data_IF_537587939588
#
_entry.id   IF_537587939588
#
_cell.length_a   1.000
_cell.length_b   1.000
_cell.length_c   1.000
_cell.angle_alpha   90.00
_cell.angle_beta   90.00
_cell.angle_gamma   90.00
#
_symmetry.space_group_name_H-M   'P 1'
#
loop_
_entity.id
_entity.type
_entity.pdbx_description
1 polymer ?
#
# COMPACT_ATOMS: atom_id res chain seq x y z
N UNK A 1 1.35 10.00 -27.52
CA UNK A 1 2.36 10.40 -28.94
C UNK A 1 1.50 9.90 -30.50
N UNK A 2 0.81 8.99 -30.12
CA UNK A 2 -0.10 8.90 -31.73
C UNK A 2 0.63 7.34 -32.54
N UNK A 3 1.91 7.00 -32.03
CA UNK A 3 2.86 6.19 -32.64
C UNK A 3 2.60 5.14 -32.04
N UNK A 4 2.03 3.61 -33.23
CA UNK A 4 1.53 2.99 -33.02
C UNK A 4 2.62 1.87 -32.57
N UNK A 5 4.36 2.00 -32.04
CA UNK A 5 4.76 1.04 -32.28
C UNK A 5 4.72 1.10 -30.53
N UNK A 6 4.47 2.42 -29.37
CA UNK A 6 4.44 2.41 -28.05
C UNK A 6 3.72 1.65 -27.14
N UNK A 7 2.27 1.89 -28.30
CA UNK A 7 1.42 1.18 -28.23
C UNK A 7 1.64 -0.45 -28.11
N UNK A 8 2.47 -1.27 -29.36
CA UNK A 8 2.58 -2.71 -29.07
C UNK A 8 3.71 -2.81 -27.97
N UNK A 9 5.09 -1.85 -28.05
CA UNK A 9 5.35 -2.59 -26.79
C UNK A 9 4.88 -2.66 -25.74
N UNK A 10 4.16 -1.55 -25.21
CA UNK A 10 3.36 -1.63 -23.69
C UNK A 10 2.96 -2.72 -23.72
N UNK A 11 1.76 -3.50 -25.00
CA UNK A 11 1.38 -4.38 -24.86
C UNK A 11 2.26 -5.64 -24.58
N UNK A 12 3.48 -5.90 -24.90
CA UNK A 12 4.27 -6.86 -24.75
C UNK A 12 4.94 -7.00 -23.75
N UNK A 13 4.52 -5.58 -22.54
CA UNK A 13 5.84 -5.54 -21.78
C UNK A 13 4.84 -5.68 -20.50
N UNK A 14 3.39 -5.63 -20.75
CA UNK A 14 1.95 -6.11 -19.93
C UNK A 14 1.77 -7.82 -20.13
N UNK A 15 2.47 -8.09 -21.07
CA UNK A 15 2.16 -9.61 -21.41
C UNK A 15 2.96 -9.93 -20.73
N UNK A 16 4.04 -10.00 -20.64
CA UNK A 16 5.18 -10.54 -19.86
C UNK A 16 4.95 -10.19 -18.32
N UNK A 17 4.68 -9.50 -17.85
CA UNK A 17 4.43 -9.83 -16.55
C UNK A 17 2.56 -9.17 -16.29
N UNK A 18 1.70 -10.35 -16.60
CA UNK A 18 0.23 -9.92 -16.72
C UNK A 18 -0.26 -9.47 -15.54
N UNK A 19 0.51 -10.02 -13.91
CA UNK A 19 0.22 -9.89 -12.71
C UNK A 19 1.59 -9.54 -12.22
N UNK A 20 1.46 -8.37 -10.97
CA UNK A 20 2.38 -7.73 -10.08
C UNK A 20 3.17 -9.06 -9.37
N UNK A 21 4.00 -9.39 -9.04
CA UNK A 21 4.93 -10.68 -8.03
C UNK A 21 4.50 -10.66 -7.15
N UNK A 22 4.31 -9.65 -6.24
CA UNK A 22 4.14 -9.28 -5.00
C UNK A 22 2.56 -9.72 -4.66
N UNK A 23 1.42 -9.66 -5.59
CA UNK A 23 0.38 -9.76 -5.45
C UNK A 23 -0.43 -11.08 -5.12
N UNK A 24 -0.62 -11.50 -3.76
CA UNK A 24 -1.07 -12.84 -3.40
C UNK A 24 0.34 -13.59 -2.89
N UNK A 25 1.35 -12.92 -3.15
CA UNK A 25 2.60 -13.99 -2.42
C UNK A 25 2.69 -13.72 -1.61
N UNK A 26 3.76 -14.75 -0.84
CA UNK A 26 4.47 -14.83 0.73
C UNK A 26 5.20 -13.91 0.45
N UNK A 27 6.12 -13.57 -0.31
CA UNK A 27 7.22 -12.79 0.06
C UNK A 27 7.21 -12.44 -1.87
N UNK A 28 8.39 -11.19 -2.13
CA UNK A 28 8.94 -10.96 -2.75
C UNK A 28 10.05 -10.52 -3.32
N UNK A 29 11.03 -10.46 -4.12
CA UNK A 29 12.53 -9.97 -4.33
C UNK A 29 11.90 -8.40 -3.79
N UNK A 30 12.69 -7.58 -4.04
CA UNK A 30 13.19 -6.04 -4.03
C UNK A 30 12.84 -5.89 -4.99
N UNK A 31 12.70 -5.65 -6.37
CA UNK A 31 12.23 -5.09 -7.92
C UNK A 31 11.50 -5.55 -8.03
N UNK A 32 11.09 -6.38 -7.07
CA UNK A 32 9.30 -7.28 -7.95
C UNK A 32 8.06 -6.19 -7.60
N UNK A 33 8.41 -5.63 -6.39
CA UNK A 33 7.55 -4.67 -5.94
C UNK A 33 7.05 -3.54 -6.45
N UNK A 34 8.21 -3.36 -7.32
CA UNK A 34 8.23 -1.75 -8.63
C UNK A 34 7.18 -2.41 -9.68
N UNK A 35 6.55 -1.72 -10.21
CA UNK A 35 5.45 -0.66 -10.30
C UNK A 35 4.88 -0.81 -9.52
N UNK A 36 4.23 -0.57 -7.89
CA UNK A 36 3.34 -1.17 -7.06
C UNK A 36 1.94 -0.98 -7.77
N UNK A 37 1.59 0.32 -8.66
CA UNK A 37 -0.05 0.36 -9.11
C UNK A 37 -0.48 -0.30 -10.19
N UNK A 38 0.49 -0.56 -10.83
CA UNK A 38 0.54 -1.20 -12.27
C UNK A 38 -0.27 -0.54 -13.45
N UNK A 39 0.36 0.98 -13.35
CA UNK A 39 -0.83 1.83 -14.33
C UNK A 39 -0.70 1.34 -14.80
N UNK A 40 0.36 0.77 -16.04
CA UNK A 40 0.62 0.39 -17.31
C UNK A 40 -0.54 -0.28 -17.45
N UNK A 41 -1.45 -1.58 -16.93
CA UNK A 41 -2.19 -2.45 -17.29
C UNK A 41 -3.65 -1.43 -17.01
N UNK A 42 -3.80 -0.39 -16.25
CA UNK A 42 -5.18 0.53 -16.19
C UNK A 42 -4.98 1.36 -17.43
N UNK A 43 -4.68 1.64 -17.68
CA UNK A 43 -4.00 2.33 -19.30
C UNK A 43 -4.26 1.70 -20.50
N UNK A 44 -3.96 0.67 -20.31
CA UNK A 44 -4.10 -0.97 -21.61
C UNK A 44 -5.65 -1.34 -21.49
N UNK A 45 -6.50 -1.04 -20.40
CA UNK A 45 -7.94 -0.74 -20.37
C UNK A 45 -8.35 -0.04 -20.68
N UNK A 46 -8.22 0.96 -21.04
CA UNK A 46 -9.03 2.49 -21.72
C UNK A 46 -8.31 2.67 -23.11
N UNK A 47 -7.58 1.61 -24.15
CA UNK A 47 -7.50 2.24 -25.13
C UNK A 47 -8.57 1.96 -26.57
N UNK A 48 -8.64 3.02 -27.00
CA UNK A 48 -10.08 3.56 -28.07
C UNK A 48 -10.07 1.95 -28.90
N UNK A 49 -11.28 1.62 -29.60
CA UNK A 49 -11.57 0.82 -30.42
C UNK A 49 -10.88 -0.98 -30.13
N UNK A 50 -10.44 -0.94 -29.00
CA UNK A 50 -9.35 -2.36 -28.93
C UNK A 50 -10.19 -3.35 -27.73
N UNK A 51 -11.51 -3.23 -27.63
CA UNK A 51 -12.19 -4.27 -26.44
C UNK A 51 -11.61 -5.21 -26.58
N UNK A 52 -11.02 -6.19 -26.88
CA UNK A 52 -10.22 -7.57 -26.92
C UNK A 52 -9.22 -6.70 -26.10
N UNK A 53 -8.58 -5.93 -26.19
CA UNK A 53 -6.93 -5.58 -25.41
C UNK A 53 -7.53 -5.52 -23.95
N UNK A 54 -8.50 -4.13 -24.15
CA UNK A 54 -9.18 -4.00 -23.04
C UNK A 54 -10.12 -4.85 -22.01
N UNK A 55 -10.02 -5.78 -22.49
CA UNK A 55 -10.94 -7.04 -21.42
C UNK A 55 -9.57 -7.95 -21.16
N UNK A 56 -8.51 -8.26 -21.84
CA UNK A 56 -7.26 -8.94 -21.49
C UNK A 56 -6.73 -8.39 -20.46
N UNK A 57 -6.28 -7.03 -20.65
CA UNK A 57 -6.18 -6.11 -19.18
C UNK A 57 -6.53 -6.27 -17.96
N UNK A 58 -8.10 -5.98 -18.18
CA UNK A 58 -9.14 -5.99 -16.97
C UNK A 58 -9.06 -7.28 -16.63
N UNK A 59 -8.88 -8.65 -16.83
CA UNK A 59 -8.70 -9.70 -16.69
C UNK A 59 -7.21 -10.21 -15.85
N UNK A 60 -6.19 -9.36 -16.40
CA UNK A 60 -4.68 -9.25 -15.68
C UNK A 60 -5.11 -8.38 -13.95
N UNK A 61 -5.66 -7.52 -14.24
CA UNK A 61 -6.24 -6.23 -13.08
C UNK A 61 -7.14 -6.88 -12.10
N UNK A 62 -7.80 -8.03 -12.73
CA UNK A 62 -8.62 -8.91 -11.78
C UNK A 62 -7.83 -10.05 -10.93
N UNK A 63 -7.08 -10.85 -11.97
CA UNK A 63 -6.09 -11.74 -11.21
C UNK A 63 -5.00 -11.39 -10.34
N UNK A 64 -4.94 -10.09 -10.55
CA UNK A 64 -3.89 -9.88 -9.21
C UNK A 64 -4.96 -9.48 -7.74
N UNK A 65 -6.33 -8.89 -8.20
CA UNK A 65 -6.72 -8.40 -7.11
C UNK A 65 -7.25 -10.00 -6.47
N UNK A 66 -7.94 -10.88 -7.53
CA UNK A 66 -8.55 -11.96 -7.09
C UNK A 66 -6.75 -12.81 -5.92
N UNK A 67 -5.95 -12.84 -6.45
CA UNK A 67 -4.88 -13.63 -5.64
C UNK A 67 -4.53 -13.30 -4.28
N UNK A 68 -4.51 -11.87 -4.29
CA UNK A 68 -4.71 -11.22 -3.03
C UNK A 68 -5.93 -11.10 -2.22
N UNK A 69 -6.97 -10.91 -2.66
CA UNK A 69 -8.24 -12.02 -2.14
C UNK A 69 -8.08 -12.95 -1.24
N UNK A 70 -7.88 -13.84 -1.91
CA UNK A 70 -7.61 -15.52 -1.49
C UNK A 70 -6.53 -15.20 -0.36
N UNK A 71 -6.14 -14.51 0.08
CA UNK A 71 -4.96 -14.17 0.90
C UNK A 71 -6.08 -13.45 2.19
N UNK A 72 -6.18 -12.59 1.87
CA UNK A 72 -7.27 -11.31 2.67
C UNK A 72 -7.78 -12.28 3.28
N UNK A 73 -9.02 -13.24 2.79
CA UNK A 73 -9.96 -14.30 3.49
C UNK A 73 -9.47 -15.00 4.62
N UNK A 74 -8.01 -14.95 4.69
CA UNK A 74 -7.64 -16.28 5.56
C UNK A 74 -6.95 -15.14 6.55
N UNK A 75 -6.91 -14.08 6.76
CA UNK A 75 -6.02 -12.92 7.59
C UNK A 75 -7.23 -12.70 8.41
N UNK A 76 -7.40 -12.55 9.79
CA UNK A 76 -8.25 -11.79 10.40
C UNK A 76 -8.66 -10.13 10.67
N UNK A 77 -7.60 -9.85 9.86
CA UNK A 77 -7.53 -8.31 9.36
C UNK A 77 -8.25 -8.30 7.91
N UNK A 78 -8.67 -9.28 7.13
CA UNK A 78 -9.00 -9.38 5.69
C UNK A 78 -7.92 -8.34 4.86
N UNK A 79 -6.28 -8.97 5.69
CA UNK A 79 -5.11 -7.97 4.94
C UNK A 79 -4.62 -9.07 4.10
N UNK A 80 -4.44 -8.88 2.89
CA UNK A 80 -3.66 -9.80 2.02
C UNK A 80 -2.59 -9.33 1.22
N UNK A 81 -1.27 -9.04 2.08
CA UNK A 81 -0.82 -8.04 1.44
C UNK A 81 0.79 -8.68 2.35
N UNK A 82 2.13 -9.05 1.80
CA UNK A 82 3.17 -9.79 2.40
C UNK A 82 3.61 -8.97 3.28
N UNK A 83 4.43 -8.76 4.64
CA UNK A 83 5.11 -7.97 5.28
C UNK A 83 6.54 -7.96 4.66
N UNK A 84 6.68 -7.20 3.61
CA UNK A 84 8.23 -7.24 3.33
C UNK A 84 8.65 -5.52 3.25
N UNK A 85 9.47 -5.48 2.53
CA UNK A 85 9.88 -3.79 2.85
C UNK A 85 8.91 -3.12 2.21
N UNK A 86 8.41 -1.61 2.95
CA UNK A 86 7.22 -1.10 2.00
C UNK A 86 5.78 -1.71 2.03
N UNK A 87 5.42 -2.42 2.39
CA UNK A 87 4.14 -3.00 2.82
C UNK A 87 3.01 -2.27 3.16
N UNK A 88 2.93 -1.11 3.60
CA UNK A 88 2.32 0.21 3.63
C UNK A 88 1.78 0.73 2.20
N UNK A 89 3.00 0.39 1.31
CA UNK A 89 2.76 1.07 -0.30
C UNK A 89 2.61 0.14 -1.14
N UNK A 90 2.62 -1.29 -0.93
CA UNK A 90 1.58 -2.39 -1.55
C UNK A 90 0.49 -2.27 -1.14
N UNK A 91 -0.14 -1.77 0.74
CA UNK A 91 -1.23 -1.90 0.85
C UNK A 91 -2.41 -0.86 0.04
N UNK A 92 -1.85 0.44 -0.04
CA UNK A 92 -1.93 1.69 -1.05
C UNK A 92 -2.20 0.96 -2.23
N UNK A 93 -1.06 0.62 -2.83
CA UNK A 93 -0.84 0.07 -4.10
C UNK A 93 -2.34 -0.57 -4.40
N UNK A 94 -2.53 -1.80 -3.52
CA UNK A 94 -3.86 -2.74 -3.67
C UNK A 94 -5.33 -1.78 -3.53
N UNK A 95 -5.45 -1.04 -2.64
CA UNK A 95 -5.91 -0.01 -2.90
C UNK A 95 -6.56 1.01 -3.92
N UNK A 96 -5.44 1.22 -4.57
CA UNK A 96 -5.88 2.08 -5.75
C UNK A 96 -6.09 0.97 -7.23
N UNK A 97 -5.69 -0.61 -7.42
CA UNK A 97 -6.05 -1.18 -7.84
C UNK A 97 -7.83 -2.04 -7.63
N UNK A 98 -7.80 -1.98 -6.67
CA UNK A 98 -9.85 -2.43 -6.61
C UNK A 98 -10.68 -1.10 -6.83
N UNK A 99 -9.93 0.19 -6.73
CA UNK A 99 -10.81 1.47 -6.82
C UNK A 99 -10.97 1.67 -8.41
N UNK A 100 -9.55 1.18 -9.03
CA UNK A 100 -9.50 1.91 -10.57
C UNK A 100 -10.54 0.46 -11.41
N UNK A 101 -10.20 -0.73 -10.58
CA UNK A 101 -10.45 -2.19 -11.00
C UNK A 101 -12.46 -1.42 -11.51
N UNK A 102 -13.17 -1.23 -9.50
CA UNK A 102 -14.54 -1.10 -9.38
C UNK A 102 -14.57 -0.25 -10.23
N UNK A 103 -14.29 1.02 -10.10
CA UNK A 103 -14.96 3.01 -11.28
C UNK A 103 -15.02 2.30 -12.58
N UNK A 104 -13.98 0.82 -13.49
CA UNK A 104 -14.15 0.20 -14.52
C UNK A 104 -15.31 -0.60 -15.09
N UNK A 105 -15.41 -0.99 -13.59
CA UNK A 105 -16.00 -2.67 -14.37
C UNK A 105 -17.59 -2.65 -13.60
N UNK A 106 -17.53 -2.17 -12.80
CA UNK A 106 -18.98 -2.11 -11.42
C UNK A 106 -18.65 -3.32 -10.79
N UNK A 107 -18.08 -4.09 -10.81
CA UNK A 107 -17.50 -5.05 -9.49
C UNK A 107 -17.52 -4.83 -8.25
N UNK A 108 -17.79 -4.78 -7.59
CA UNK A 108 -17.99 -4.82 -6.49
C UNK A 108 -17.31 -6.00 -5.17
N UNK A 109 -16.93 -7.12 -6.12
CA UNK A 109 -16.47 -8.65 -5.13
C UNK A 109 -15.42 -7.90 -4.51
N UNK A 110 -14.83 -6.96 -4.91
CA UNK A 110 -13.10 -6.86 -3.59
C UNK A 110 -14.13 -5.63 -2.51
N UNK A 111 -14.80 -5.02 -2.25
CA UNK A 111 -15.07 -3.85 -1.83
C UNK A 111 -15.27 -3.91 -0.51
N UNK A 112 -15.22 -5.14 0.35
CA UNK A 112 -14.60 -5.57 1.31
C UNK A 112 -13.58 -5.75 2.00
N UNK A 113 -13.10 -6.44 1.14
CA UNK A 113 -10.79 -6.38 1.40
C UNK A 113 -10.65 -5.13 0.89
N UNK A 114 -11.36 -3.92 -0.08
CA UNK A 114 -10.94 -2.83 -0.26
C UNK A 114 -10.85 -1.88 1.09
N UNK A 115 -12.10 -1.74 1.17
CA UNK A 115 -12.78 -1.29 2.77
C UNK A 115 -11.49 -1.35 4.15
N UNK A 116 -11.60 -2.74 4.26
CA UNK A 116 -10.75 -3.97 5.43
C UNK A 116 -9.11 -3.11 5.36
N UNK A 117 -8.55 -3.14 4.13
CA UNK A 117 -7.39 -2.55 3.74
C UNK A 117 -6.85 -1.06 3.98
N UNK A 118 -8.06 -0.11 3.47
CA UNK A 118 -8.35 1.21 4.33
C UNK A 118 -7.93 1.38 5.54
N UNK A 119 -8.67 0.32 6.44
CA UNK A 119 -8.88 0.19 7.77
C UNK A 119 -7.50 -0.06 8.68
N UNK A 120 -7.46 -0.79 7.88
CA UNK A 120 -5.65 -1.29 8.17
C UNK A 120 -5.14 -0.13 8.45
N UNK A 121 -4.81 0.59 7.42
CA UNK A 121 -4.21 1.85 7.81
C UNK A 121 -4.38 2.68 8.57
N UNK A 122 -5.82 2.88 8.84
CA UNK A 122 -5.94 3.83 10.22
C UNK A 122 -6.41 3.47 11.40
N UNK A 123 -5.59 1.97 12.21
CA UNK A 123 -5.36 1.50 12.97
C UNK A 123 -6.27 0.59 13.37
N UNK A 124 -6.88 -0.70 12.39
CA UNK A 124 -7.87 -1.62 12.60
C UNK A 124 -6.50 -2.38 12.39
N UNK A 125 -5.45 -2.65 12.93
CA UNK A 125 -4.65 -3.49 12.66
C UNK A 125 -3.79 -4.17 14.20
N UNK A 126 -3.20 -5.30 13.90
CA UNK A 126 -2.75 -5.61 15.56
C UNK A 126 -1.93 -4.68 16.49
N UNK A 127 -1.76 -3.56 16.20
CA UNK A 127 -1.10 -2.67 17.20
C UNK A 127 -2.14 -1.62 17.38
N UNK A 128 -3.71 -1.81 17.07
CA UNK A 128 -4.27 -0.23 16.77
C UNK A 128 -4.09 0.62 16.77
N UNK A 129 -2.81 1.02 16.21
CA UNK A 129 -2.05 2.29 15.61
C UNK A 129 -2.17 2.77 14.31
N UNK A 130 -2.93 4.13 13.86
CA UNK A 130 -2.65 4.35 12.63
C UNK A 130 -1.36 4.56 11.72
N UNK A 131 -0.75 4.34 11.10
CA UNK A 131 0.11 3.83 10.10
C UNK A 131 0.56 5.21 8.97
N UNK A 132 0.10 6.43 9.71
CA UNK A 132 -0.44 7.99 9.33
C UNK A 132 0.30 8.60 10.03
N UNK A 133 1.46 9.29 9.71
CA UNK A 133 2.33 10.20 10.95
C UNK A 133 1.52 11.27 11.51
N UNK A 134 1.11 11.68 12.92
CA UNK A 134 -0.01 11.96 13.46
C UNK A 134 -1.59 12.56 13.12
N UNK A 135 -1.46 11.57 12.15
CA UNK A 135 -3.24 11.53 11.92
C UNK A 135 -3.97 10.03 12.16
N UNK A 136 -4.87 9.81 12.58
CA UNK A 136 -5.62 10.93 12.67
C UNK A 136 -5.72 11.63 14.16
N UNK A 137 -5.67 13.01 14.64
CA UNK A 137 -5.45 13.79 15.93
C UNK A 137 -6.39 12.97 17.04
N UNK A 138 -7.39 12.15 16.81
CA UNK A 138 -8.22 11.20 18.08
C UNK A 138 -7.84 10.31 18.36
N UNK A 139 -7.00 9.40 17.31
CA UNK A 139 -6.36 7.89 17.77
C UNK A 139 -4.94 8.02 17.70
N UNK A 140 -4.09 6.90 17.78
CA UNK A 140 -3.01 6.65 18.14
C UNK A 140 -2.18 6.84 16.44
N UNK A 141 -1.04 7.17 16.59
CA UNK A 141 -0.52 7.20 15.22
C UNK A 141 0.76 7.53 15.42
N UNK A 142 1.94 7.64 14.86
CA UNK A 142 3.36 7.38 14.67
C UNK A 142 4.11 8.72 14.93
N UNK A 143 4.26 8.80 16.13
CA UNK A 143 5.29 10.24 16.94
C UNK A 143 6.25 10.21 16.74
N UNK A 144 7.17 9.64 16.48
CA UNK A 144 8.71 9.94 16.24
C UNK A 144 9.31 9.20 14.78
N UNK A 145 8.93 9.17 13.68
CA UNK A 145 8.89 8.54 12.26
C UNK A 145 10.48 8.37 12.00
N UNK A 146 10.59 7.87 11.15
CA UNK A 146 12.89 7.72 10.60
C UNK A 146 12.44 8.88 9.74
N UNK A 147 12.76 10.46 10.11
CA UNK A 147 12.64 11.27 9.50
C UNK A 147 14.04 12.16 9.97
N UNK A 148 14.78 12.75 8.63
CA UNK A 148 15.56 13.89 9.01
C UNK A 148 15.63 15.02 9.37
N UNK A 149 13.90 15.75 9.46
CA UNK A 149 13.38 16.88 10.08
C UNK A 149 12.85 16.74 11.41
N UNK A 150 12.75 15.39 11.75
CA UNK A 150 12.45 15.62 13.21
C UNK A 150 13.72 15.30 14.15
N UNK A 151 14.87 14.35 13.11
CA UNK A 151 15.91 14.48 14.24
C UNK A 151 16.89 15.95 13.72
N UNK A 152 16.06 16.86 13.08
CA UNK A 152 17.44 18.07 13.15
C UNK A 152 16.15 18.74 13.90
N UNK A 153 15.29 18.69 14.71
CA UNK A 153 14.74 19.17 14.99
C UNK A 153 13.68 20.68 15.05
N UNK A 154 13.74 20.26 12.98
CA UNK A 154 12.74 21.05 12.29
C UNK A 154 11.33 21.04 12.13
N UNK A 155 11.03 20.33 12.52
CA UNK A 155 9.76 20.03 12.09
C UNK A 155 9.13 18.34 11.92
N UNK A 156 8.19 17.90 11.91
CA UNK A 156 7.21 16.31 11.39
C UNK A 156 7.41 16.25 9.55
N UNK A 157 6.55 14.78 9.69
CA UNK A 157 6.17 14.44 8.47
C UNK A 157 4.81 14.44 8.81
N UNK A 158 4.30 15.34 9.33
CA UNK A 158 2.81 15.20 9.37
C UNK A 158 1.75 14.72 8.15
N UNK A 159 1.01 13.39 8.39
CA UNK A 159 0.28 12.75 7.00
C UNK A 159 0.88 12.00 6.35
N UNK A 160 2.38 12.06 6.67
CA UNK A 160 3.42 10.62 6.00
C UNK A 160 2.70 9.52 6.34
N UNK A 161 2.54 8.93 4.97
CA UNK A 161 2.70 7.17 5.48
C UNK A 161 3.89 6.61 5.54
N UNK A 162 4.09 5.54 6.98
CA UNK A 162 5.16 5.13 7.40
C UNK A 162 5.35 3.56 6.31
N UNK A 163 6.53 2.99 6.20
CA UNK A 163 6.93 2.27 5.51
C UNK A 163 5.83 0.80 5.70
N UNK A 164 5.25 0.32 6.99
CA UNK A 164 4.67 -0.43 7.63
C UNK A 164 5.33 -1.90 7.94
N UNK A 165 4.74 -2.42 8.50
CA UNK A 165 5.29 -3.96 9.18
C UNK A 165 5.90 -5.02 8.23
N UNK A 166 7.28 -5.39 8.91
CA UNK A 166 7.96 -6.50 7.95
C UNK A 166 8.01 -7.89 8.96
N UNK A 167 8.26 -8.90 8.28
CA UNK A 167 8.33 -10.14 8.67
C UNK A 167 9.83 -10.21 9.46
N UNK A 168 9.48 -11.03 11.06
CA UNK A 168 10.40 -10.70 11.53
C UNK A 168 12.13 -12.02 10.82
N UNK A 169 11.77 -12.33 10.21
CA UNK A 169 12.78 -12.68 8.94
C UNK A 169 13.42 -11.52 8.66
N UNK A 170 12.84 -10.48 8.21
CA UNK A 170 13.75 -9.61 7.48
C UNK A 170 14.38 -9.13 8.71
N UNK A 171 13.12 -8.38 9.45
CA UNK A 171 13.81 -7.71 10.14
C UNK A 171 15.44 -8.07 11.40
N UNK A 172 15.19 -9.42 11.90
CA UNK A 172 16.61 -10.08 12.24
C UNK A 172 17.90 -9.95 11.58
N UNK A 173 17.36 -9.66 10.34
CA UNK A 173 18.94 -9.28 9.28
C UNK A 173 19.38 -8.40 9.15
N UNK A 174 18.54 -7.16 9.92
CA UNK A 174 19.19 -5.81 9.82
C UNK A 174 20.36 -4.72 10.71
N UNK A 175 20.65 -4.44 10.72
CA UNK A 175 21.50 -3.61 11.16
C UNK A 175 21.82 -2.38 11.13
N UNK A 176 21.80 -1.46 12.40
CA UNK A 176 21.35 -0.60 12.97
C UNK A 176 20.11 0.48 12.85
N UNK A 177 19.37 -0.61 13.06
CA UNK A 177 18.35 -0.46 13.94
C UNK A 177 17.91 -0.44 15.37
N UNK A 178 17.41 0.49 15.68
CA UNK A 178 17.18 0.91 17.55
C UNK A 178 16.17 1.36 17.85
N UNK A 179 15.73 1.29 18.88
CA UNK A 179 14.61 1.57 19.24
C UNK A 179 14.60 3.24 20.19
N UNK A 180 15.76 4.15 19.31
CA UNK A 180 15.77 5.29 19.76
C UNK A 180 14.80 6.10 19.39
N UNK A 181 14.66 7.06 20.79
CA UNK A 181 13.56 7.98 20.27
C UNK A 181 14.12 9.05 20.52
N UNK A 182 13.29 10.34 20.66
CA UNK A 182 13.77 12.00 20.42
C UNK A 182 13.79 12.23 22.24
N UNK A 183 14.26 13.57 22.43
CA UNK A 183 14.99 13.70 24.03
C UNK A 183 14.00 13.77 24.77
N UNK A 184 13.29 13.18 25.63
CA UNK A 184 12.24 12.90 26.44
C UNK A 184 10.48 12.10 25.50
N UNK A 185 11.40 11.58 24.66
CA UNK A 185 9.97 10.50 24.18
C UNK A 185 10.41 9.27 23.90
N UNK A 186 11.18 8.17 24.23
CA UNK A 186 11.54 6.99 23.54
C UNK A 186 10.43 6.71 22.99
N UNK A 187 11.38 5.62 21.64
CA UNK A 187 10.86 4.67 20.66
C UNK A 187 9.98 3.78 21.87
N UNK A 188 8.43 3.38 20.64
CA UNK A 188 7.59 2.35 20.96
C UNK A 188 7.79 1.02 20.30
N UNK A 189 8.10 0.17 20.73
CA UNK A 189 8.36 -1.50 20.53
C UNK A 189 6.97 -1.85 20.46
N UNK A 190 6.03 -2.46 19.90
CA UNK A 190 4.88 -2.92 19.66
C UNK A 190 5.50 -3.71 19.55
N UNK A 191 4.29 -5.31 20.36
CA UNK A 191 4.47 -6.31 20.24
C UNK A 191 4.38 -6.83 19.41
N UNK A 192 5.39 -8.43 18.75
CA UNK A 192 5.30 -8.88 17.32
C UNK A 192 3.83 -9.33 17.31
N UNK A 193 3.25 -9.27 16.31
CA UNK A 193 2.00 -10.29 15.72
C UNK A 193 2.12 -11.34 15.30
N UNK A 194 1.79 -12.12 15.87
CA UNK A 194 2.09 -14.00 15.88
C UNK A 194 3.05 -14.12 16.25
N UNK A 195 4.18 -12.81 16.53
CA UNK A 195 5.66 -13.52 16.72
C UNK A 195 6.60 -13.28 15.14
N UNK A 196 5.43 -12.94 14.40
CA UNK A 196 6.50 -13.01 13.14
C UNK A 196 6.51 -11.51 12.23
N UNK A 197 5.48 -10.70 12.63
CA UNK A 197 5.42 -9.31 11.65
C UNK A 197 5.88 -8.18 13.55
N UNK A 198 6.73 -7.25 12.29
CA UNK A 198 7.49 -6.54 13.28
C UNK A 198 6.84 -5.20 12.97
N UNK A 199 6.98 -4.21 13.66
CA UNK A 199 6.58 -2.63 13.83
C UNK A 199 6.96 -2.08 15.05
N UNK A 200 7.58 -0.60 14.73
CA UNK A 200 8.05 -0.01 15.98
C UNK A 200 7.73 1.67 15.30
N UNK A 201 7.08 1.84 16.58
CA UNK A 201 7.39 3.80 15.98
C UNK A 201 8.62 4.40 17.25
N UNK A 202 10.01 4.60 16.36
CA UNK A 202 10.99 4.62 16.38
C UNK A 202 12.06 5.27 15.94
N UNK A 203 12.19 6.27 16.23
CA UNK A 203 13.47 6.94 14.84
C UNK A 203 14.44 6.99 15.05
N UNK A 204 14.74 5.67 15.11
CA UNK A 204 16.10 4.58 14.79
C UNK A 204 15.95 3.52 13.41
N UNK A 205 14.03 2.95 13.90
CA UNK A 205 13.80 2.09 12.50
C UNK A 205 13.10 2.84 11.66
N UNK A 206 14.54 2.44 10.13
CA UNK A 206 14.41 3.02 8.78
C UNK A 206 13.50 2.13 8.48
N UNK A 207 13.50 0.68 8.55
CA UNK A 207 12.44 -0.60 8.12
C UNK A 207 11.27 -0.55 8.43
N UNK A 208 10.11 0.02 9.22
CA UNK A 208 8.84 -0.02 9.55
C UNK A 208 8.56 1.71 9.53
N UNK A 209 9.15 2.07 10.40
CA UNK A 209 8.90 3.69 10.30
C UNK A 209 9.02 4.81 9.56
N UNK A 210 9.42 4.68 8.81
CA UNK A 210 9.92 5.64 7.40
C UNK A 210 9.22 6.46 6.85
N UNK A 211 8.36 7.53 6.80
CA UNK A 211 7.21 7.75 5.75
C UNK A 211 8.17 8.08 4.20
N UNK A 212 7.07 7.38 3.70
CA UNK A 212 7.17 6.98 2.27
C UNK A 212 6.80 7.88 1.15
N UNK A 213 7.05 8.64 -0.07
CA UNK A 213 6.84 9.80 -0.76
C UNK A 213 5.93 9.20 -1.60
N UNK A 214 6.42 8.10 -2.07
CA UNK A 214 5.32 7.03 -3.29
C UNK A 214 4.22 6.40 -2.34
N UNK A 215 4.12 5.85 -1.54
CA UNK A 215 3.00 5.58 -0.51
C UNK A 215 1.84 6.59 -0.03
N UNK A 216 2.85 7.70 0.39
CA UNK A 216 1.69 8.99 0.85
C UNK A 216 1.06 9.36 -0.25
N UNK A 217 1.85 9.51 -1.36
CA UNK A 217 1.13 9.53 -2.85
C UNK A 217 -0.50 9.09 -3.12
N UNK A 218 -0.07 7.48 -2.99
CA UNK A 218 -1.01 6.85 -3.65
C UNK A 218 -1.97 6.64 -2.44
N UNK A 219 -1.83 6.96 -1.29
CA UNK A 219 -2.79 7.03 -0.44
C UNK A 219 -3.53 8.84 -0.28
N UNK A 220 -2.79 9.11 -0.87
CA UNK A 220 -3.57 10.63 -1.34
C UNK A 220 -4.58 10.51 -2.70
N UNK A 221 -4.34 10.31 -3.33
CA UNK A 221 -5.22 9.96 -4.33
C UNK A 221 -6.22 9.27 -4.30
N UNK A 222 -6.26 8.27 -3.24
CA UNK A 222 -7.04 6.98 -3.32
C UNK A 222 -8.06 7.60 -1.99
N UNK A 223 -8.02 8.19 -1.02
CA UNK A 223 -8.66 8.97 -0.58
C UNK A 223 -9.16 10.11 -1.42
N UNK A 224 -8.49 11.18 -2.03
CA UNK A 224 -9.03 11.80 -2.53
C UNK A 224 -10.54 11.67 -3.54
N UNK A 225 -10.33 10.06 -4.21
CA UNK A 225 -11.27 9.30 -4.92
C UNK A 225 -12.65 9.25 -4.50
N UNK A 226 -12.45 8.12 -3.06
CA UNK A 226 -13.40 8.01 -1.58
C UNK A 226 -13.99 9.34 -1.61
N UNK A 227 -13.20 10.53 -1.16
CA UNK A 227 -13.91 11.88 -0.83
C UNK A 227 -15.21 12.54 -1.92
N UNK A 228 -14.56 11.92 -3.47
CA UNK A 228 -15.13 12.28 -4.47
C UNK A 228 -16.67 11.57 -4.46
N UNK A 229 -16.63 10.53 -4.44
CA UNK A 229 -17.52 9.66 -4.47
C UNK A 229 -18.70 9.51 -3.09
N UNK A 230 -18.27 9.92 -2.38
CA UNK A 230 -19.25 10.36 -0.72
C UNK A 230 -19.69 11.97 -1.40
N UNK A 231 -19.37 12.50 -1.94
CA UNK A 231 -20.13 14.06 -2.28
C UNK A 231 -20.70 13.96 -3.59
N UNK A 232 -20.61 13.08 -4.34
CA UNK A 232 -21.83 12.67 -5.53
C UNK A 232 -22.69 11.87 -4.86
N UNK A 233 -22.71 10.94 -3.40
CA UNK A 233 -23.48 10.05 -3.18
C UNK A 233 -24.40 11.29 -2.12
N UNK A 234 -24.02 12.29 -1.75
CA UNK A 234 -25.09 13.35 -0.78
C UNK A 234 -25.58 13.97 -1.54
N UNK A 235 -25.29 14.63 -2.82
CA UNK A 235 -26.04 14.98 -3.89
C UNK A 235 -27.17 14.33 -4.14
N UNK A 236 -27.53 13.18 -4.56
CA UNK A 236 -28.54 12.21 -4.14
C UNK A 236 -29.85 12.34 -3.73
#
# INVERSE_FOLDING_TARGET
>A
TGDKKYLEQAVEYGRREPVSPWMGADSARHYQWYPFMNMGHYHLTKVEGNKRLNNEFLRNMRAGIQRTFEKAVQSPFMHGIPYIWCSNNLTTAMLTQCRLYRETTGDETYAEMEAAMRDWLFGCNPWGTSMIVELPKTGDYPMIPHSSYLRAGVGTTTGGLVDGPVYNTIFSTLSGVNMTGIPNTPGQDYERFQGEMVYHDAIGDYSTNEPTMDGTACLTYYLSSMQAEGMKQAKQ
#
